data_IF_276490599834
#
_entry.id   IF_276490599834
#
_cell.length_a   1.000
_cell.length_b   1.000
_cell.length_c   1.000
_cell.angle_alpha   90.00
_cell.angle_beta   90.00
_cell.angle_gamma   90.00
#
_symmetry.space_group_name_H-M   'P 1'
#
loop_
_entity.id
_entity.type
_entity.pdbx_description
1 polymer ?
#
# COMPACT_ATOMS: atom_id res chain seq x y z
N UNK A 1 35.02 0.64 27.68
CA UNK A 1 34.22 0.03 26.22
C UNK A 1 32.64 0.47 26.23
N UNK A 2 32.30 1.18 25.10
CA UNK A 2 30.49 1.84 25.84
C UNK A 2 29.79 0.48 24.93
N UNK A 3 29.21 -0.15 25.65
CA UNK A 3 27.86 -1.38 25.08
C UNK A 3 26.93 -0.47 24.44
N UNK A 4 26.55 -0.16 23.83
CA UNK A 4 25.44 0.73 22.77
C UNK A 4 24.73 -0.91 22.65
N UNK A 5 23.75 -0.52 24.36
CA UNK A 5 22.79 -1.60 24.30
C UNK A 5 21.77 -0.95 22.94
N UNK A 6 21.59 -1.13 22.07
CA UNK A 6 20.85 -1.29 20.72
C UNK A 6 19.43 -2.13 21.20
N UNK A 7 18.25 -1.05 21.22
CA UNK A 7 16.88 -2.19 21.35
C UNK A 7 16.79 -3.35 20.69
N UNK A 8 15.77 -4.38 20.88
CA UNK A 8 16.29 -5.70 20.41
C UNK A 8 15.58 -5.07 18.77
N UNK A 9 14.57 -4.07 18.43
CA UNK A 9 13.74 -3.58 17.14
C UNK A 9 14.53 -2.73 16.44
N UNK A 10 15.73 -1.91 16.64
CA UNK A 10 16.84 -1.16 15.94
C UNK A 10 17.94 -2.42 16.02
N UNK A 11 17.89 -3.43 16.53
CA UNK A 11 18.89 -4.35 16.03
C UNK A 11 18.26 -4.75 15.31
N UNK A 12 17.39 -5.56 14.91
CA UNK A 12 16.27 -6.29 13.75
C UNK A 12 16.50 -5.56 12.84
N UNK A 13 16.53 -4.39 13.14
CA UNK A 13 15.95 -3.14 11.46
C UNK A 13 17.72 -3.25 10.78
N UNK A 14 18.45 -2.62 11.51
CA UNK A 14 19.86 -2.94 10.92
C UNK A 14 20.06 -3.94 10.58
N UNK A 15 19.92 -5.18 11.06
CA UNK A 15 20.24 -6.13 10.83
C UNK A 15 19.85 -6.58 9.23
N UNK A 16 18.31 -6.34 8.91
CA UNK A 16 17.77 -6.81 7.84
C UNK A 16 18.01 -5.61 6.70
N UNK A 17 18.34 -4.21 7.21
CA UNK A 17 19.08 -3.19 6.04
C UNK A 17 20.51 -3.75 5.30
N UNK A 18 21.50 -4.47 6.41
CA UNK A 18 22.48 -4.95 6.08
C UNK A 18 22.19 -6.11 5.62
N UNK A 19 21.44 -7.22 5.65
CA UNK A 19 21.53 -8.15 4.76
C UNK A 19 20.55 -8.09 3.23
N UNK A 20 19.93 -6.65 3.08
CA UNK A 20 19.48 -6.19 2.20
C UNK A 20 20.54 -5.69 1.11
N UNK A 21 21.58 -5.29 1.68
CA UNK A 21 22.34 -4.75 1.17
C UNK A 21 23.57 -5.65 0.76
N UNK A 22 23.34 -6.98 1.34
CA UNK A 22 24.38 -8.26 0.28
C UNK A 22 25.57 -8.23 1.52
N UNK A 23 25.77 -7.83 2.50
CA UNK A 23 26.42 -8.67 3.82
C UNK A 23 25.91 -9.78 3.94
N UNK A 24 27.02 -10.57 4.08
CA UNK A 24 27.35 -12.13 4.91
C UNK A 24 26.74 -11.64 6.65
N UNK A 25 25.91 -12.74 7.26
CA UNK A 25 25.55 -13.19 8.02
C UNK A 25 27.27 -12.75 9.53
N UNK A 26 28.07 -13.17 9.15
CA UNK A 26 29.71 -13.26 9.57
C UNK A 26 30.13 -11.40 9.77
N UNK A 27 29.71 -11.10 8.48
CA UNK A 27 29.50 -9.35 8.54
C UNK A 27 29.47 -9.01 9.46
N UNK A 28 27.92 -8.88 9.11
CA UNK A 28 26.53 -8.20 10.29
C UNK A 28 26.79 -8.13 11.52
N UNK A 29 27.35 -9.68 12.07
CA UNK A 29 28.11 -9.99 13.28
C UNK A 29 29.42 -9.07 13.98
N UNK A 30 29.90 -9.33 12.94
CA UNK A 30 31.06 -8.39 13.33
C UNK A 30 31.01 -6.50 13.56
N UNK A 31 30.49 -6.59 12.70
CA UNK A 31 29.92 -4.79 12.39
C UNK A 31 28.84 -4.45 13.57
N UNK A 32 28.04 -5.36 14.28
CA UNK A 32 27.27 -5.40 15.13
C UNK A 32 27.63 -5.41 16.43
N UNK A 33 28.89 -6.22 16.83
CA UNK A 33 29.70 -7.04 17.86
C UNK A 33 28.46 -7.99 18.26
N UNK A 34 28.12 -8.81 18.14
CA UNK A 34 26.49 -9.82 17.82
C UNK A 34 27.36 -11.12 17.57
N UNK A 35 26.30 -12.15 18.20
CA UNK A 35 26.54 -13.30 17.25
C UNK A 35 26.05 -13.92 16.46
N UNK A 36 26.38 -14.32 15.00
CA UNK A 36 25.87 -14.76 14.07
C UNK A 36 25.02 -15.36 13.84
N UNK A 37 25.02 -16.44 14.93
CA UNK A 37 23.58 -17.11 15.42
C UNK A 37 22.06 -15.87 15.57
N UNK A 38 22.46 -14.52 16.29
CA UNK A 38 21.68 -14.22 16.92
C UNK A 38 21.20 -13.19 15.48
N UNK A 39 22.09 -12.97 14.68
CA UNK A 39 21.84 -12.45 12.89
C UNK A 39 20.45 -13.16 12.29
N UNK A 40 21.05 -14.70 12.62
CA UNK A 40 19.98 -15.52 11.64
C UNK A 40 18.58 -16.13 12.16
N UNK A 41 18.74 -15.49 13.63
CA UNK A 41 17.34 -15.53 14.49
C UNK A 41 16.34 -14.65 14.56
N UNK A 42 17.52 -12.84 14.17
CA UNK A 42 16.65 -12.14 14.33
C UNK A 42 16.01 -11.82 12.10
N UNK A 43 16.64 -12.30 11.14
CA UNK A 43 15.77 -12.56 10.15
C UNK A 43 15.51 -13.31 9.90
N UNK A 44 15.17 -14.58 10.41
CA UNK A 44 13.96 -15.57 10.83
C UNK A 44 12.93 -15.00 11.66
N UNK A 45 13.07 -13.88 12.73
CA UNK A 45 12.01 -13.36 13.23
C UNK A 45 10.57 -12.33 11.93
N UNK A 46 9.57 -12.66 11.82
CA UNK A 46 8.78 -12.08 11.09
C UNK A 46 8.69 -10.59 12.21
N UNK A 47 8.55 -9.40 11.62
CA UNK A 47 8.72 -8.35 12.08
C UNK A 47 7.01 -8.17 12.49
N UNK A 48 6.03 -7.35 14.03
CA UNK A 48 5.34 -6.77 13.40
C UNK A 48 5.06 -5.29 12.48
N UNK A 49 5.18 -5.24 11.87
CA UNK A 49 4.72 -3.37 11.05
C UNK A 49 4.82 -2.72 12.07
N UNK A 50 6.23 -2.20 12.11
CA UNK A 50 6.20 -0.60 12.87
C UNK A 50 5.91 0.05 11.72
N UNK A 51 5.12 1.27 12.10
CA UNK A 51 4.48 2.24 11.25
C UNK A 51 5.82 3.05 10.97
N UNK A 52 6.43 2.93 10.01
CA UNK A 52 7.04 4.32 9.51
C UNK A 52 6.96 6.10 9.30
N UNK A 53 7.13 7.15 9.47
CA UNK A 53 6.65 8.12 9.19
C UNK A 53 6.91 8.42 7.44
N UNK A 54 5.94 7.67 6.87
CA UNK A 54 6.22 7.71 5.42
C UNK A 54 6.27 9.77 4.57
N UNK A 55 7.05 9.86 4.42
CA UNK A 55 7.52 11.14 2.80
C UNK A 55 5.93 10.71 2.30
N UNK A 56 5.18 12.14 2.29
CA UNK A 56 4.32 12.43 1.14
C UNK A 56 4.65 12.66 -0.26
N UNK A 57 4.76 10.92 -0.98
CA UNK A 57 4.75 10.39 -2.28
C UNK A 57 3.67 10.39 -2.54
N UNK A 58 3.48 11.06 -3.42
CA UNK A 58 2.03 11.25 -4.36
C UNK A 58 2.52 9.75 -5.12
N UNK A 59 2.28 8.99 -4.88
CA UNK A 59 2.52 8.07 -6.06
C UNK A 59 2.48 6.24 -5.01
N UNK A 60 1.71 5.87 -4.13
CA UNK A 60 0.77 4.69 -3.82
C UNK A 60 -0.17 4.93 -4.53
N UNK A 61 -0.56 4.10 -4.95
CA UNK A 61 -2.16 3.43 -5.27
C UNK A 61 -2.98 3.04 -4.05
N UNK A 62 -3.49 4.12 -3.34
CA UNK A 62 -4.65 3.85 -2.10
C UNK A 62 -4.96 3.01 -2.36
N UNK A 63 -4.47 1.32 -1.72
CA UNK A 63 -5.79 0.25 -2.03
C UNK A 63 -7.11 1.23 -1.33
N UNK A 64 -8.10 0.88 -2.56
CA UNK A 64 -9.27 1.39 -2.25
C UNK A 64 -9.73 1.55 -0.60
N UNK A 65 -9.56 1.65 0.32
CA UNK A 65 -10.32 0.92 1.61
C UNK A 65 -12.06 0.77 1.23
N UNK A 66 -12.51 -0.38 0.85
CA UNK A 66 -13.48 -0.37 0.50
C UNK A 66 -14.51 0.10 1.53
N UNK A 67 -15.17 1.69 1.73
CA UNK A 67 -15.91 1.96 2.81
C UNK A 67 -16.90 1.05 3.69
N UNK A 68 -17.11 -0.15 2.69
CA UNK A 68 -17.91 -1.38 3.21
C UNK A 68 -17.31 -2.65 2.90
N UNK A 69 -17.80 -3.38 4.21
CA UNK A 69 -16.81 -4.78 4.20
C UNK A 69 -17.68 -5.40 2.76
N UNK A 70 -16.90 -6.39 1.85
CA UNK A 70 -16.96 -7.17 1.08
C UNK A 70 -18.62 -8.09 0.92
N UNK A 71 -19.41 -8.42 0.40
CA UNK A 71 -20.42 -9.52 1.14
C UNK A 71 -19.78 -11.05 0.66
N UNK A 72 -19.72 -11.79 1.26
CA UNK A 72 -18.74 -13.08 1.12
C UNK A 72 -18.95 -13.64 0.08
N UNK A 73 -20.44 -13.77 -0.53
CA UNK A 73 -21.03 -14.10 -1.77
C UNK A 73 -19.74 -13.79 -2.93
N UNK A 74 -19.51 -12.17 -3.07
CA UNK A 74 -19.18 -11.47 -4.13
C UNK A 74 -17.60 -11.45 -3.91
N UNK A 75 -16.62 -12.02 -2.76
CA UNK A 75 -15.67 -12.35 -2.61
C UNK A 75 -15.15 -13.91 -2.99
N UNK A 76 -16.15 -14.92 -2.61
CA UNK A 76 -15.97 -15.89 -3.70
C UNK A 76 -16.14 -15.70 -5.06
N UNK A 77 -17.22 -15.40 -5.67
CA UNK A 77 -17.24 -14.87 -6.83
C UNK A 77 -15.74 -14.39 -7.97
N UNK A 78 -15.30 -13.59 -7.25
CA UNK A 78 -14.27 -13.13 -7.24
C UNK A 78 -13.20 -13.83 -7.09
N UNK A 79 -12.49 -14.83 -6.39
CA UNK A 79 -11.93 -15.66 -6.36
C UNK A 79 -12.24 -17.08 -7.00
N UNK A 80 -13.17 -17.27 -8.03
CA UNK A 80 -13.33 -18.00 -8.70
C UNK A 80 -13.34 -17.45 -10.36
N UNK A 81 -12.85 -15.87 -10.51
CA UNK A 81 -12.41 -15.51 -11.86
C UNK A 81 -10.78 -15.16 -11.53
N UNK A 82 -10.15 -15.39 -10.18
CA UNK A 82 -8.59 -15.05 -9.91
C UNK A 82 -8.29 -16.26 -10.48
N UNK A 83 -7.14 -16.29 -11.22
CA UNK A 83 -6.07 -17.27 -11.93
C UNK A 83 -5.23 -17.54 -10.90
N UNK A 84 -5.42 -18.47 -10.24
CA UNK A 84 -4.86 -19.05 -8.86
C UNK A 84 -3.44 -18.76 -9.29
N UNK A 85 -2.79 -19.63 -10.81
CA UNK A 85 -1.54 -20.09 -10.82
C UNK A 85 -0.82 -18.55 -11.15
N UNK A 86 -1.42 -17.68 -11.45
CA UNK A 86 -0.28 -16.15 -11.58
C UNK A 86 -0.98 -14.94 -10.29
N UNK A 87 -1.90 -14.92 -9.76
CA UNK A 87 -1.93 -14.12 -9.25
C UNK A 87 -3.11 -13.28 -9.80
N UNK A 88 -3.44 -13.30 -11.14
CA UNK A 88 -3.34 -12.37 -11.94
C UNK A 88 -5.15 -12.38 -12.52
N UNK A 89 -5.81 -11.50 -12.36
CA UNK A 89 -7.09 -10.95 -13.37
C UNK A 89 -6.87 -11.43 -14.87
N UNK A 90 -7.76 -12.16 -15.57
CA UNK A 90 -8.06 -12.23 -16.53
C UNK A 90 -7.18 -10.87 -17.69
N UNK A 91 -6.58 -10.65 -18.84
CA UNK A 91 -6.41 -9.56 -19.07
C UNK A 91 -7.93 -8.63 -19.86
N UNK A 92 -9.10 -9.85 -20.61
CA UNK A 92 -10.06 -9.76 -20.91
C UNK A 92 -11.21 -9.16 -19.84
N UNK A 93 -11.20 -9.30 -18.51
CA UNK A 93 -11.97 -9.58 -17.33
C UNK A 93 -11.24 -7.86 -16.62
N UNK A 94 -10.07 -7.75 -16.68
CA UNK A 94 -9.46 -6.71 -16.44
C UNK A 94 -10.02 -5.23 -17.14
N UNK A 95 -9.97 -5.37 -18.32
CA UNK A 95 -10.46 -4.46 -19.50
C UNK A 95 -11.64 -4.20 -19.39
N UNK A 96 -12.55 -5.23 -19.47
CA UNK A 96 -14.30 -5.45 -19.05
C UNK A 96 -14.68 -4.01 -18.14
N UNK A 97 -13.71 -4.56 -16.52
CA UNK A 97 -13.83 -3.86 -15.24
C UNK A 97 -13.48 -2.08 -15.18
N UNK A 98 -12.27 -2.11 -16.29
CA UNK A 98 -11.91 -0.92 -16.89
C UNK A 98 -13.52 0.42 -17.42
N UNK A 99 -13.63 -0.36 -18.36
CA UNK A 99 -14.80 0.50 -19.22
C UNK A 99 -15.79 0.18 -18.87
N UNK A 100 -16.38 -0.43 -17.54
CA UNK A 100 -17.44 -0.27 -17.31
C UNK A 100 -17.37 0.89 -16.18
N UNK A 101 -16.11 1.00 -15.17
CA UNK A 101 -15.53 2.09 -14.79
C UNK A 101 -15.48 3.40 -15.36
N UNK A 102 -15.14 3.70 -16.49
CA UNK A 102 -14.45 4.87 -16.88
C UNK A 102 -16.43 5.07 -18.04
N UNK A 103 -17.09 4.19 -18.09
CA UNK A 103 -18.66 4.75 -18.26
C UNK A 103 -19.19 5.16 -17.26
N UNK A 104 -19.40 4.65 -16.24
CA UNK A 104 -20.24 5.54 -14.94
C UNK A 104 -19.03 6.56 -14.40
N UNK A 105 -17.55 6.90 -14.65
CA UNK A 105 -17.31 8.18 -14.74
C UNK A 105 -17.34 8.72 -15.30
N UNK A 106 -17.55 8.91 -17.06
CA UNK A 106 -18.22 9.69 -17.70
C UNK A 106 -19.15 10.17 -17.46
N UNK A 107 -20.48 9.58 -16.93
CA UNK A 107 -21.77 9.67 -16.74
C UNK A 107 -22.21 10.70 -15.80
N UNK A 108 -20.85 10.64 -14.97
CA UNK A 108 -20.98 10.89 -13.69
C UNK A 108 -20.77 12.70 -13.41
N UNK A 109 -19.51 12.65 -14.79
CA UNK A 109 -18.60 14.15 -14.86
C UNK A 109 -19.51 14.69 -15.66
N UNK A 110 -20.36 13.88 -16.79
CA UNK A 110 -21.85 14.95 -17.53
C UNK A 110 -22.91 15.68 -16.73
N UNK A 111 -22.97 15.31 -15.18
CA UNK A 111 -24.25 14.84 -14.42
C UNK A 111 -23.58 16.18 -13.91
N UNK A 112 -22.31 16.27 -13.06
CA UNK A 112 -21.72 17.47 -12.10
C UNK A 112 -21.49 18.88 -13.11
N UNK A 113 -21.65 18.42 -14.79
CA UNK A 113 -21.54 19.44 -15.36
C UNK A 113 -22.63 19.98 -15.86
N UNK A 114 -23.83 19.28 -15.61
CA UNK A 114 -25.42 19.54 -15.68
C UNK A 114 -25.76 20.38 -14.59
N UNK A 115 -25.15 19.69 -13.56
CA UNK A 115 -25.38 20.80 -12.17
C UNK A 115 -24.41 21.91 -12.26
N UNK A 116 -22.97 22.29 -12.79
CA UNK A 116 -22.89 23.54 -12.41
C UNK A 116 -23.48 24.68 -13.90
N UNK A 117 -23.75 24.35 -14.50
CA UNK A 117 -24.50 24.77 -15.79
C UNK A 117 -26.30 25.33 -15.58
N UNK A 118 -26.82 24.41 -14.61
CA UNK A 118 -28.25 24.86 -13.64
C UNK A 118 -27.54 25.78 -12.52
N UNK A 119 -26.65 26.04 -12.38
CA UNK A 119 -26.18 27.59 -11.20
C UNK A 119 -25.74 28.63 -12.05
N UNK A 120 -26.21 29.10 -12.80
CA UNK A 120 -25.94 30.65 -13.39
C UNK A 120 -26.82 32.06 -12.30
N UNK A 121 -26.10 32.66 -11.98
CA UNK A 121 -26.41 33.77 -11.35
C UNK A 121 -27.18 33.90 -9.58
N UNK A 122 -26.21 34.01 -8.55
CA UNK A 122 -26.48 34.14 -7.18
C UNK A 122 -25.32 35.23 -7.16
N UNK A 123 -24.74 35.92 -8.55
CA UNK A 123 -24.36 37.11 -7.80
C UNK A 123 -24.40 38.64 -8.59
N UNK A 124 -25.78 38.68 -8.87
CA UNK A 124 -26.11 40.51 -9.60
C UNK A 124 -26.99 40.52 -8.49
N UNK A 125 -26.91 40.75 -7.13
CA UNK A 125 -27.28 41.44 -6.43
C UNK A 125 -26.58 41.87 -5.53
N UNK A 126 -26.03 43.66 -5.83
CA UNK A 126 -25.95 44.42 -4.94
C UNK A 126 -27.54 45.18 -3.94
N UNK A 127 -27.42 45.19 -2.94
CA UNK A 127 -27.31 47.28 -2.86
C UNK A 127 -26.73 47.31 -1.88
N UNK A 128 -26.32 49.06 -2.42
CA UNK A 128 -26.15 49.93 -1.75
C UNK A 128 -24.79 50.44 -0.69
#
# INVERSE_FOLDING_TARGET
MATTTLSVEERRTTVRQLDKAGHSNRAIARQLGIHHGTVARDLRSTPEPLDDPQPVTSGEPSTPRLMFPLPPQLIQDLNVLHNHQTDELPAPLVRAIHEAANRKRARWITWLQKQAAERPDADDSAPA
#
